data_IF_304905631267
#
_entry.id   IF_304905631267
#
_cell.length_a   1.000
_cell.length_b   1.000
_cell.length_c   1.000
_cell.angle_alpha   90.00
_cell.angle_beta   90.00
_cell.angle_gamma   90.00
#
_symmetry.space_group_name_H-M   'P 1'
#
loop_
_entity.id
_entity.type
_entity.pdbx_description
1 polymer ?
#
# COMPACT_ATOMS: atom_id res chain seq x y z
N UNK A 1 12.38 17.24 -14.65
CA UNK A 1 12.55 16.91 -13.28
C UNK A 1 13.23 15.63 -12.92
N UNK A 2 14.45 15.89 -12.30
CA UNK A 2 15.19 14.57 -12.30
C UNK A 2 14.64 13.97 -10.40
N UNK A 3 14.07 12.66 -11.02
CA UNK A 3 13.45 12.01 -9.61
C UNK A 3 14.90 10.98 -8.99
N UNK A 4 15.07 11.58 -8.01
CA UNK A 4 16.80 10.66 -6.94
C UNK A 4 15.57 9.57 -6.69
N UNK A 5 15.03 9.09 -7.51
CA UNK A 5 15.07 7.35 -7.00
C UNK A 5 14.67 6.09 -7.77
N UNK A 6 15.71 5.37 -8.16
CA UNK A 6 15.89 4.18 -9.38
C UNK A 6 14.96 2.93 -8.05
N UNK A 7 13.94 3.53 -8.33
CA UNK A 7 13.20 2.65 -6.83
C UNK A 7 11.99 2.04 -7.68
N UNK A 8 11.72 0.43 -8.08
CA UNK A 8 10.52 0.39 -9.10
C UNK A 8 9.34 0.60 -8.36
N UNK A 9 8.13 0.77 -8.47
CA UNK A 9 6.98 1.19 -8.22
C UNK A 9 6.62 -0.13 -6.67
N UNK A 10 6.62 -0.04 -5.87
CA UNK A 10 6.87 -1.44 -4.93
C UNK A 10 8.50 -1.68 -3.89
N UNK A 11 9.28 -0.63 -4.38
CA UNK A 11 10.56 -1.00 -3.61
C UNK A 11 10.31 0.00 -1.94
N UNK A 12 11.11 -0.90 -1.10
CA UNK A 12 10.97 0.03 0.10
C UNK A 12 11.55 1.42 0.06
N UNK A 13 10.67 1.99 0.64
CA UNK A 13 11.17 3.49 0.60
C UNK A 13 12.34 4.31 2.29
N UNK A 14 12.49 2.80 3.02
CA UNK A 14 13.52 2.89 4.05
C UNK A 14 14.29 1.63 3.27
N UNK A 15 15.58 1.46 3.49
CA UNK A 15 16.46 -0.13 3.34
C UNK A 15 15.91 -1.08 4.42
N UNK A 16 14.89 -0.50 5.49
CA UNK A 16 14.29 -1.24 6.46
C UNK A 16 13.81 -2.47 5.77
N UNK A 17 14.26 -3.43 5.71
CA UNK A 17 13.91 -4.98 6.05
C UNK A 17 14.63 -4.68 7.09
N UNK A 18 13.31 -5.31 8.16
CA UNK A 18 13.39 -5.68 10.00
C UNK A 18 14.06 -7.19 9.74
N UNK A 19 15.09 -7.24 10.25
CA UNK A 19 16.00 -8.75 10.84
C UNK A 19 15.22 -9.78 11.03
N UNK A 20 14.05 -9.87 10.88
CA UNK A 20 12.54 -10.33 11.70
C UNK A 20 12.11 -11.04 10.41
N UNK A 21 12.10 -10.76 9.32
CA UNK A 21 11.52 -11.46 8.11
C UNK A 21 9.56 -10.98 8.34
N UNK A 22 9.45 -9.97 9.21
CA UNK A 22 7.67 -9.01 8.98
C UNK A 22 7.75 -8.48 7.93
N UNK A 23 6.94 -8.66 7.59
CA UNK A 23 5.94 -7.40 6.28
C UNK A 23 5.28 -5.98 7.20
N UNK A 24 5.66 -5.08 7.36
CA UNK A 24 5.15 -4.36 8.08
C UNK A 24 3.45 -4.07 7.60
N UNK A 25 2.62 -4.29 8.27
CA UNK A 25 1.55 -3.62 7.98
C UNK A 25 0.71 -3.11 7.03
N UNK A 26 0.78 -1.73 7.12
CA UNK A 26 0.70 -0.66 6.18
C UNK A 26 1.39 -1.58 4.76
N UNK A 27 2.97 -2.13 4.55
CA UNK A 27 3.34 -2.96 3.45
C UNK A 27 2.23 -3.86 2.67
N UNK A 28 1.58 -4.49 3.73
CA UNK A 28 0.86 -5.52 3.44
C UNK A 28 -0.87 -5.06 2.75
N UNK A 29 -1.04 -3.70 3.54
CA UNK A 29 -2.29 -3.30 3.24
C UNK A 29 -2.31 -2.51 1.86
N UNK A 30 -0.98 -1.42 0.92
CA UNK A 30 -0.44 -1.23 -0.10
C UNK A 30 -0.44 -2.16 -1.14
N UNK A 31 0.17 -3.35 -0.63
CA UNK A 31 0.21 -3.79 -1.67
C UNK A 31 -1.07 -4.24 -2.32
N UNK A 32 -1.90 -5.12 -1.34
CA UNK A 32 -3.50 -5.06 -1.52
C UNK A 32 -4.38 -4.19 -2.06
N UNK A 33 -4.47 -2.82 -1.90
CA UNK A 33 -4.68 -1.88 -2.15
C UNK A 33 -4.21 -1.60 -3.77
N UNK A 34 -2.47 -1.59 -4.38
CA UNK A 34 -2.20 -1.98 -5.25
C UNK A 34 -3.15 -2.75 -6.35
N UNK A 35 -3.32 -3.36 -5.89
CA UNK A 35 -4.04 -4.75 -6.84
C UNK A 35 -6.18 -4.71 -7.36
N UNK A 36 -6.44 -3.78 -5.86
CA UNK A 36 -7.49 -3.80 -6.25
C UNK A 36 -7.67 -2.26 -7.32
N UNK A 37 -6.53 -1.11 -6.86
CA UNK A 37 -6.60 -0.22 -8.07
C UNK A 37 -6.39 -0.65 -9.96
N UNK A 38 -5.64 -1.82 -9.44
CA UNK A 38 -5.51 -2.39 -11.17
C UNK A 38 -6.70 -3.24 -11.36
N UNK A 39 -7.45 -3.48 -10.70
CA UNK A 39 -8.87 -3.96 -11.37
C UNK A 39 -10.28 -3.21 -10.99
N UNK A 40 -10.18 -2.02 -10.38
CA UNK A 40 -10.89 -1.15 -10.78
C UNK A 40 -10.74 -0.33 -11.55
N UNK A 41 -9.39 0.24 -12.67
CA UNK A 41 -8.86 0.84 -13.67
C UNK A 41 -8.86 2.47 -13.21
N UNK A 42 -8.47 2.95 -14.20
CA UNK A 42 -8.76 4.55 -14.11
C UNK A 42 -10.21 4.89 -14.46
N UNK A 43 -10.36 5.91 -13.39
CA UNK A 43 -11.90 6.35 -13.42
C UNK A 43 -12.80 5.14 -12.24
N UNK A 44 -11.98 4.25 -12.12
CA UNK A 44 -13.35 3.72 -11.15
C UNK A 44 -13.15 3.92 -9.49
N UNK A 45 -14.62 3.98 -8.89
CA UNK A 45 -14.72 4.86 -7.43
C UNK A 45 -14.05 3.25 -6.58
N UNK A 46 -13.28 4.14 -6.13
CA UNK A 46 -12.63 3.59 -4.62
C UNK A 46 -13.28 3.19 -3.36
N UNK A 47 -12.98 2.48 -3.00
CA UNK A 47 -14.10 2.16 -1.77
C UNK A 47 -13.94 3.10 -0.37
N UNK A 48 -14.66 3.36 0.38
CA UNK A 48 -14.81 4.62 1.38
C UNK A 48 -13.53 4.11 2.26
N UNK A 49 -12.55 5.33 3.08
CA UNK A 49 -11.26 4.90 3.82
C UNK A 49 -11.85 3.41 5.26
N UNK A 50 -13.13 3.60 5.73
CA UNK A 50 -13.80 2.78 6.47
C UNK A 50 -14.22 1.63 5.92
N UNK A 51 -14.24 1.20 4.77
CA UNK A 51 -14.72 -0.45 4.13
C UNK A 51 -13.40 -0.44 3.56
N UNK A 52 -12.15 -0.04 3.57
CA UNK A 52 -10.49 -0.81 3.25
C UNK A 52 -10.15 -1.04 4.13
N UNK A 53 -9.98 -0.15 5.43
CA UNK A 53 -9.79 -0.61 7.04
C UNK A 53 -10.62 -1.93 7.58
N UNK A 54 -12.32 -2.07 7.30
CA UNK A 54 -12.79 -3.76 7.46
C UNK A 54 -12.09 -4.53 6.97
N UNK A 55 -11.74 -3.78 5.35
CA UNK A 55 -11.89 -5.51 4.36
C UNK A 55 -9.89 -5.70 4.82
N UNK A 56 -9.71 -5.16 5.47
CA UNK A 56 -8.07 -5.26 5.71
C UNK A 56 -7.47 -5.09 7.32
N UNK A 57 -9.18 -5.27 8.02
CA UNK A 57 -8.34 -5.77 9.72
C UNK A 57 -7.74 -4.47 10.57
N UNK A 58 -7.79 -3.76 9.50
CA UNK A 58 -6.38 -2.43 10.07
C UNK A 58 -7.18 -1.24 10.61
N UNK A 59 -6.41 0.02 11.33
CA UNK A 59 -6.85 0.87 11.77
C UNK A 59 -7.13 1.63 10.33
N UNK A 60 -7.86 2.66 10.44
CA UNK A 60 -8.03 3.88 9.16
C UNK A 60 -6.91 4.77 9.39
N UNK A 61 -5.93 4.74 10.32
CA UNK A 61 -4.43 5.58 10.07
C UNK A 61 -4.21 4.77 9.37
N UNK A 62 -3.67 3.40 9.01
CA UNK A 62 -2.73 2.80 8.64
C UNK A 62 -3.52 3.13 7.36
N UNK A 63 -4.80 3.06 6.68
CA UNK A 63 -5.00 3.09 5.33
C UNK A 63 -4.77 4.17 4.34
N UNK A 64 -4.54 5.61 5.88
CA UNK A 64 -4.21 6.76 4.87
C UNK A 64 -3.17 6.71 4.81
#
# INVERSE_FOLDING_TARGET
>A
MDYPNDQAPGAPIRSGIPEHGRIPKYYAVKARIAVLLDELGEGGLLPTERELAQLHEVSRETVR
#
